data_IF_000159320469
#
_entry.id   IF_000159320469
#
_cell.length_a   1.000
_cell.length_b   1.000
_cell.length_c   1.000
_cell.angle_alpha   90.00
_cell.angle_beta   90.00
_cell.angle_gamma   90.00
#
_symmetry.space_group_name_H-M   'P 1'
#
loop_
_entity.id
_entity.type
_entity.pdbx_description
1 polymer ?
#
# COMPACT_ATOMS: atom_id res chain seq x y z
N UNK A 1 15.63 -6.07 7.76
CA UNK A 1 15.48 -6.40 9.24
C UNK A 1 14.01 -6.28 9.95
N UNK A 2 13.48 -5.11 9.29
CA UNK A 2 12.12 -4.49 9.78
C UNK A 2 10.95 -5.13 9.07
N UNK A 3 11.11 -6.36 7.60
CA UNK A 3 9.78 -7.15 7.51
C UNK A 3 9.90 -8.43 8.49
N UNK A 4 11.19 -8.68 8.41
CA UNK A 4 11.41 -10.22 9.46
C UNK A 4 10.42 -9.26 10.45
N UNK A 5 10.98 -8.18 10.91
CA UNK A 5 10.27 -7.88 12.69
C UNK A 5 8.59 -8.14 12.62
N UNK A 6 8.00 -7.22 11.40
CA UNK A 6 7.11 -7.14 11.16
C UNK A 6 5.84 -8.57 10.90
N UNK A 7 6.55 -9.70 10.55
CA UNK A 7 6.19 -11.38 9.82
C UNK A 7 5.69 -11.60 11.59
N UNK A 8 7.06 -11.26 12.15
CA UNK A 8 7.23 -11.90 14.11
C UNK A 8 5.85 -11.05 14.82
N UNK A 9 5.85 -9.80 14.73
CA UNK A 9 4.51 -9.29 15.67
C UNK A 9 2.90 -9.79 15.14
N UNK A 10 3.36 -10.29 13.93
CA UNK A 10 1.96 -11.20 12.99
C UNK A 10 1.91 -12.53 13.54
N UNK A 11 2.60 -13.04 14.84
CA UNK A 11 3.04 -14.11 15.21
C UNK A 11 2.84 -15.24 13.73
N UNK A 12 3.68 -15.42 12.86
CA UNK A 12 4.17 -15.48 11.75
C UNK A 12 4.94 -17.07 12.14
N UNK A 13 5.53 -17.99 11.32
CA UNK A 13 6.49 -18.76 11.93
C UNK A 13 7.63 -18.87 11.64
N UNK A 14 8.78 -19.08 11.91
CA UNK A 14 10.12 -18.49 11.92
C UNK A 14 10.26 -18.75 10.62
N UNK A 15 10.06 -20.14 9.92
CA UNK A 15 10.37 -20.58 8.29
C UNK A 15 9.67 -19.59 7.15
N UNK A 16 8.27 -19.22 7.98
CA UNK A 16 7.83 -18.31 6.96
C UNK A 16 8.11 -16.89 7.09
N UNK A 17 8.63 -16.68 8.01
CA UNK A 17 9.02 -15.24 8.24
C UNK A 17 10.59 -14.91 7.28
N UNK A 18 11.54 -16.13 7.34
CA UNK A 18 12.78 -16.00 6.78
C UNK A 18 12.10 -16.16 5.49
N UNK A 19 11.51 -17.03 4.54
CA UNK A 19 11.06 -17.46 3.32
C UNK A 19 10.60 -16.14 2.81
N UNK A 20 10.15 -15.26 3.72
CA UNK A 20 9.46 -14.50 3.21
C UNK A 20 10.51 -12.77 3.18
N UNK A 21 11.04 -12.84 3.81
CA UNK A 21 11.81 -11.80 3.76
C UNK A 21 13.08 -12.14 2.26
N UNK A 22 13.59 -13.38 2.30
CA UNK A 22 14.07 -14.10 1.11
C UNK A 22 13.72 -13.41 -0.06
N UNK A 23 12.16 -13.67 0.12
CA UNK A 23 11.72 -13.85 -1.56
C UNK A 23 11.08 -12.15 -1.51
N UNK A 24 11.18 -11.18 -0.56
CA UNK A 24 11.28 -9.95 -0.98
C UNK A 24 12.68 -9.34 -0.73
N UNK A 25 13.41 -10.10 -0.51
CA UNK A 25 15.04 -9.41 -1.33
C UNK A 25 15.00 -9.80 -2.76
N UNK A 26 14.32 -10.67 -3.47
CA UNK A 26 14.22 -11.18 -4.88
C UNK A 26 12.61 -11.03 -5.28
N UNK A 27 12.55 -9.74 -5.08
CA UNK A 27 11.08 -9.65 -5.40
C UNK A 27 10.94 -9.45 -6.46
N UNK A 28 9.50 -9.89 -8.01
CA UNK A 28 9.64 -9.66 -9.17
C UNK A 28 9.84 -8.03 -9.65
N UNK A 29 9.59 -6.87 -8.87
CA UNK A 29 9.59 -5.79 -9.02
C UNK A 29 10.83 -4.94 -8.57
N UNK A 30 12.15 -6.37 -8.47
CA UNK A 30 13.55 -5.77 -7.53
C UNK A 30 14.45 -4.41 -8.94
N UNK A 31 14.37 -4.58 -10.06
CA UNK A 31 14.58 -3.51 -10.45
C UNK A 31 14.21 -1.73 -10.27
N UNK A 32 12.72 -2.00 -10.12
CA UNK A 32 12.80 -0.53 -9.14
C UNK A 32 13.01 -0.65 -7.96
N UNK A 33 13.71 -1.57 -6.91
CA UNK A 33 14.12 -1.58 -5.70
C UNK A 33 15.30 -0.98 -6.14
N UNK A 34 16.07 -1.77 -6.54
CA UNK A 34 17.91 -1.75 -7.00
C UNK A 34 18.21 -0.09 -8.02
N UNK A 35 17.28 0.16 -8.36
CA UNK A 35 17.52 1.50 -9.33
C UNK A 35 17.10 2.56 -8.70
N UNK A 36 17.21 3.98 -8.63
CA UNK A 36 17.06 5.40 -7.93
C UNK A 36 15.47 5.74 -7.71
N UNK A 37 14.92 4.42 -7.64
CA UNK A 37 12.98 4.72 -7.76
C UNK A 37 12.59 4.52 -6.35
N UNK A 38 11.37 5.70 -6.36
CA UNK A 38 11.19 5.59 -4.87
C UNK A 38 10.16 4.95 -4.23
N UNK A 39 9.80 3.31 -4.81
CA UNK A 39 9.37 2.47 -4.57
C UNK A 39 10.09 1.81 -3.24
N UNK A 40 11.51 1.79 -3.60
CA UNK A 40 11.79 0.70 -2.29
C UNK A 40 12.14 1.98 -0.75
N UNK A 41 12.10 2.90 -1.00
CA UNK A 41 11.82 4.17 0.25
C UNK A 41 10.58 4.47 0.92
N UNK A 42 9.76 4.11 -0.23
CA UNK A 42 7.99 4.30 0.19
C UNK A 42 7.78 2.36 0.73
N UNK A 43 8.66 1.30 0.20
CA UNK A 43 8.14 0.08 0.56
C UNK A 43 9.03 -0.04 2.22
N UNK A 44 10.07 0.73 2.74
CA UNK A 44 10.79 0.87 3.47
C UNK A 44 9.96 1.58 4.41
N UNK A 45 9.06 2.69 4.29
CA UNK A 45 8.35 3.42 5.17
C UNK A 45 7.11 2.71 5.79
N UNK A 46 6.53 2.12 4.62
CA UNK A 46 5.21 1.33 5.05
C UNK A 46 5.26 0.26 6.14
N UNK A 47 6.60 -0.77 5.69
CA UNK A 47 6.70 -1.82 6.67
C UNK A 47 7.32 -0.76 7.81
N UNK A 48 7.90 0.20 7.99
CA UNK A 48 8.44 0.22 9.37
C UNK A 48 7.02 1.38 10.13
N UNK A 49 6.22 1.89 9.87
CA UNK A 49 5.29 2.07 9.80
C UNK A 49 4.27 1.21 10.52
N UNK A 50 4.37 0.37 9.76
CA UNK A 50 3.84 -1.01 10.23
C UNK A 50 3.88 -1.73 11.60
N UNK A 51 5.52 -1.97 11.61
CA UNK A 51 6.29 -2.44 12.86
C UNK A 51 5.43 -1.12 14.24
N UNK A 52 6.21 0.15 13.46
CA UNK A 52 5.50 1.01 15.07
C UNK A 52 3.97 0.54 15.48
N UNK A 53 2.89 0.77 14.46
CA UNK A 53 1.92 0.15 14.42
C UNK A 53 1.29 -1.02 15.70
N UNK A 54 1.85 -2.06 14.79
CA UNK A 54 1.78 -3.05 16.09
C UNK A 54 2.58 -3.06 17.48
N UNK A 55 3.50 -2.36 17.46
CA UNK A 55 4.44 -1.86 18.79
C UNK A 55 3.65 -0.82 19.63
N UNK A 56 1.70 -0.66 19.01
CA UNK A 56 1.82 0.57 19.99
C UNK A 56 2.19 2.13 20.00
N UNK A 57 3.08 2.11 18.88
CA UNK A 57 3.88 3.42 18.85
C UNK A 57 2.72 4.51 17.44
N UNK A 58 1.81 5.16 17.48
CA UNK A 58 0.98 5.47 16.72
C UNK A 58 1.36 6.87 16.24
N UNK A 59 1.96 7.52 16.89
CA UNK A 59 2.79 8.75 16.25
C UNK A 59 3.51 8.71 14.96
N UNK A 60 4.89 7.66 16.19
CA UNK A 60 6.10 7.59 14.52
C UNK A 60 5.29 6.76 13.58
N UNK A 61 4.14 5.73 13.78
CA UNK A 61 3.38 5.21 12.39
C UNK A 61 3.13 6.06 11.87
N UNK A 62 2.15 6.80 12.07
CA UNK A 62 1.34 8.08 11.10
C UNK A 62 2.54 9.04 10.79
N UNK A 63 3.55 9.16 11.47
CA UNK A 63 4.67 10.55 10.70
C UNK A 63 5.32 9.52 9.42
N UNK A 64 5.48 8.06 9.77
CA UNK A 64 6.28 7.27 8.49
C UNK A 64 4.39 6.68 7.22
N UNK A 65 3.29 6.84 7.47
CA UNK A 65 2.62 7.02 7.22
C UNK A 65 2.40 7.91 5.92
N UNK A 66 2.73 8.91 6.72
CA UNK A 66 2.75 10.35 5.93
C UNK A 66 3.74 10.90 5.38
N UNK A 67 5.09 10.29 5.60
CA UNK A 67 6.26 9.93 4.79
C UNK A 67 5.77 9.07 3.50
N UNK A 68 5.29 7.90 3.80
CA UNK A 68 5.00 7.04 2.89
C UNK A 68 4.16 7.56 1.42
N UNK A 69 3.16 8.63 1.77
CA UNK A 69 2.22 9.30 1.02
C UNK A 69 2.57 10.07 -0.18
N UNK A 70 3.60 10.69 0.92
CA UNK A 70 4.76 11.78 0.23
C UNK A 70 5.40 11.34 -0.60
N UNK A 71 6.23 10.48 -0.20
CA UNK A 71 6.91 9.45 -0.91
C UNK A 71 6.19 9.11 -2.68
N UNK A 72 5.35 8.48 -2.44
CA UNK A 72 4.20 8.50 -3.61
C UNK A 72 2.81 8.22 -3.94
N UNK A 73 1.81 8.84 -3.91
CA UNK A 73 0.18 8.97 -3.99
C UNK A 73 -0.24 8.10 -3.60
N UNK A 74 0.05 6.47 -4.21
CA UNK A 74 -0.91 5.22 -3.88
C UNK A 74 -0.37 4.97 -1.88
N UNK A 75 1.14 5.81 -1.47
CA UNK A 75 0.46 5.64 0.21
C UNK A 75 -0.37 6.46 0.47
N UNK A 76 -1.16 7.58 -0.14
CA UNK A 76 -2.26 7.87 0.52
C UNK A 76 -3.54 7.01 0.91
N UNK A 77 -3.18 5.53 0.32
CA UNK A 77 -4.03 4.28 0.50
C UNK A 77 -3.69 3.40 2.58
N UNK A 78 -2.25 3.53 2.41
CA UNK A 78 -1.65 3.14 3.66
C UNK A 78 -2.07 3.64 5.11
N UNK A 79 -2.49 4.79 4.69
CA UNK A 79 -3.46 5.47 5.96
C UNK A 79 -4.76 4.24 6.79
N UNK A 80 -5.55 3.54 5.57
CA UNK A 80 -6.17 2.70 6.03
C UNK A 80 -5.97 2.15 6.89
N UNK A 81 -4.65 1.25 7.55
CA UNK A 81 -3.74 1.02 8.19
C UNK A 81 -3.71 1.07 9.79
N UNK A 82 -3.71 2.67 9.66
CA UNK A 82 -3.57 3.46 11.20
C UNK A 82 -5.28 3.57 11.26
N UNK A 83 -5.98 3.79 10.57
CA UNK A 83 -7.79 3.92 10.71
C UNK A 83 -7.92 3.16 10.79
N UNK A 84 -8.02 1.81 10.40
CA UNK A 84 -8.96 -0.04 10.64
C UNK A 84 -9.08 -0.03 11.98
N UNK A 85 -8.06 -0.20 13.28
CA UNK A 85 -8.68 -0.44 14.36
C UNK A 85 -8.81 0.35 15.30
N UNK A 86 -9.04 1.47 15.14
CA UNK A 86 -9.97 3.03 15.27
C UNK A 86 -11.43 2.71 14.88
N UNK A 87 -11.60 2.27 13.27
CA UNK A 87 -12.73 2.13 13.13
C UNK A 87 -13.69 1.40 13.77
N UNK A 88 -12.49 -0.20 14.03
CA UNK A 88 -13.26 -1.29 14.60
C UNK A 88 -13.54 -0.99 16.05
N UNK A 89 -12.83 0.13 16.51
CA UNK A 89 -13.41 0.10 18.18
C UNK A 89 -14.12 1.27 18.54
N UNK A 90 -14.76 2.27 17.18
CA UNK A 90 -15.59 3.21 17.63
C UNK A 90 -16.84 2.22 17.34
N UNK A 91 -17.00 1.21 16.06
CA UNK A 91 -18.34 0.90 16.24
C UNK A 91 -18.29 -0.25 16.97
N UNK A 92 -17.57 -1.08 17.91
CA UNK A 92 -17.74 -1.95 18.81
C UNK A 92 -18.24 -1.03 19.98
N UNK A 93 -17.66 -0.24 20.35
CA UNK A 93 -17.69 0.94 20.88
C UNK A 93 -19.37 1.19 21.14
N UNK A 94 -19.98 2.06 20.17
CA UNK A 94 -21.00 1.97 19.95
C UNK A 94 -22.29 1.30 20.03
N UNK A 95 -21.78 0.02 19.26
CA UNK A 95 -22.45 -1.64 19.74
C UNK A 95 -23.00 -1.78 21.08
N UNK A 96 -22.40 -1.43 21.57
CA UNK A 96 -21.81 -1.89 23.23
C UNK A 96 -22.91 -0.69 24.31
N UNK A 97 -22.51 0.52 23.52
CA UNK A 97 -23.04 1.41 24.21
C UNK A 97 -24.84 1.47 24.17
N UNK A 98 -25.22 1.10 22.59
CA UNK A 98 -26.92 0.67 22.49
C UNK A 98 -27.46 -0.31 23.40
N UNK A 99 -26.39 -1.41 23.12
CA UNK A 99 -26.89 -2.66 23.70
C UNK A 99 -27.05 -2.43 25.31
N UNK A 100 -26.45 -1.31 25.91
CA UNK A 100 -25.89 -1.16 27.77
C UNK A 100 -27.18 -0.48 27.89
N UNK A 101 -27.44 0.76 26.86
CA UNK A 101 -28.26 1.70 26.97
C UNK A 101 -29.69 1.36 26.57
N UNK A 102 -30.29 0.07 25.90
CA UNK A 102 -31.12 -0.47 25.88
C UNK A 102 -31.31 -1.14 27.40
N UNK A 103 -30.65 -1.55 27.58
CA UNK A 103 -30.97 -2.50 28.69
C UNK A 103 -30.73 -1.75 30.63
N UNK A 104 -30.08 -0.62 30.42
CA UNK A 104 -30.29 0.23 31.67
C UNK A 104 -31.58 1.49 31.41
N UNK A 105 -32.05 1.11 30.15
CA UNK A 105 -32.97 2.36 29.68
C UNK A 105 -34.48 1.08 30.54
N UNK A 106 -34.45 0.22 30.31
CA UNK A 106 -35.36 -1.42 30.14
C UNK A 106 -35.34 -0.99 32.32
N UNK A 107 -33.80 -1.51 32.67
CA UNK A 107 -34.19 -1.41 33.98
C UNK A 107 -34.18 0.04 35.10
N UNK A 108 -34.53 1.20 34.53
CA UNK A 108 -34.83 2.34 35.48
C UNK A 108 -33.81 2.89 36.16
N UNK A 109 -32.42 2.00 35.92
CA UNK A 109 -30.98 2.30 36.56
C UNK A 109 -30.22 3.35 35.45
N UNK A 110 -30.71 4.00 34.86
CA UNK A 110 -30.07 5.07 34.03
C UNK A 110 -28.63 6.00 34.36
N UNK A 111 -27.63 5.35 34.60
CA UNK A 111 -26.28 6.12 35.05
C UNK A 111 -26.29 7.38 34.03
N UNK A 112 -26.30 7.92 33.87
CA UNK A 112 -25.98 9.21 32.65
C UNK A 112 -24.00 9.41 32.90
N UNK A 113 -23.52 9.53 34.02
CA UNK A 113 -22.50 9.62 33.93
C UNK A 113 -21.38 8.53 32.79
N UNK A 114 -21.97 6.73 33.16
CA UNK A 114 -21.70 6.21 32.36
C UNK A 114 -21.71 6.61 30.61
N UNK A 115 -22.67 6.97 30.36
CA UNK A 115 -23.75 7.29 29.05
C UNK A 115 -22.62 8.41 28.52
N UNK A 116 -22.27 9.95 28.89
CA UNK A 116 -21.77 10.57 28.82
C UNK A 116 -20.18 9.84 28.75
N UNK A 117 -19.81 9.07 29.72
CA UNK A 117 -18.42 8.55 29.44
C UNK A 117 -18.27 7.74 28.26
N UNK A 118 -18.98 7.28 28.47
CA UNK A 118 -19.10 6.09 26.62
C UNK A 118 -19.18 7.13 25.29
N UNK A 119 -20.05 8.43 25.56
CA UNK A 119 -20.38 8.89 24.17
C UNK A 119 -18.69 10.08 23.88
N UNK A 120 -18.03 10.33 24.87
CA UNK A 120 -16.66 11.25 25.17
C UNK A 120 -15.90 10.30 24.49
N UNK A 121 -15.53 9.15 25.21
CA UNK A 121 -14.82 8.04 24.52
C UNK A 121 -14.49 7.85 22.75
N UNK A 122 -15.84 8.12 22.31
CA UNK A 122 -16.24 7.71 20.99
C UNK A 122 -16.07 9.08 20.10
N UNK A 123 -16.43 10.04 20.83
CA UNK A 123 -15.42 11.38 20.20
C UNK A 123 -14.23 11.19 20.26
N UNK A 124 -13.74 10.95 21.36
CA UNK A 124 -12.06 10.74 21.16
C UNK A 124 -11.53 10.25 20.09
N UNK A 125 -12.22 9.25 20.15
CA UNK A 125 -11.79 8.15 18.69
C UNK A 125 -11.80 9.07 17.80
N UNK A 126 -12.96 9.21 17.58
CA UNK A 126 -13.26 10.61 16.29
C UNK A 126 -12.20 11.41 15.65
N UNK A 127 -12.25 12.04 17.01
CA UNK A 127 -11.39 13.18 16.52
C UNK A 127 -9.81 12.60 16.38
N UNK A 128 -9.60 11.44 16.74
CA UNK A 128 -8.16 11.47 16.40
C UNK A 128 -7.94 10.61 14.83
N UNK A 129 -9.62 9.65 14.56
CA UNK A 129 -9.42 9.08 13.37
C UNK A 129 -9.30 10.51 12.85
N UNK A 130 -10.05 11.59 12.91
CA UNK A 130 -9.59 12.73 11.54
C UNK A 130 -8.31 13.13 11.55
N UNK A 131 -8.08 13.46 13.21
CA UNK A 131 -6.83 14.01 12.91
C UNK A 131 -5.64 13.31 12.51
N UNK A 132 -5.44 11.72 11.96
CA UNK A 132 -4.38 10.77 11.76
C UNK A 132 -5.16 11.36 9.65
N UNK A 133 -6.14 10.97 9.22
CA UNK A 133 -6.43 11.64 7.97
C UNK A 133 -5.62 12.96 7.74
N UNK A 134 -6.12 13.67 8.35
CA UNK A 134 -5.40 15.45 8.51
C UNK A 134 -4.22 14.82 8.42
N UNK A 135 -3.26 14.82 9.04
CA UNK A 135 -1.56 14.21 9.43
C UNK A 135 -1.43 13.70 8.32
N UNK A 136 -1.91 12.42 7.59
CA UNK A 136 -1.45 11.82 6.54
C UNK A 136 -1.99 12.82 5.05
N UNK A 137 -2.69 13.13 5.17
CA UNK A 137 -3.24 14.55 3.64
C UNK A 137 -2.31 15.16 3.49
N UNK A 138 -1.73 15.86 4.86
CA UNK A 138 -0.83 16.86 4.94
C UNK A 138 -0.01 17.35 3.68
N UNK A 139 1.36 15.99 3.64
CA UNK A 139 1.89 15.96 2.60
C UNK A 139 1.74 16.76 0.78
N UNK A 140 0.71 15.85 0.98
CA UNK A 140 0.03 15.62 -0.28
C UNK A 140 -0.73 16.84 -0.91
N UNK A 141 -1.22 17.86 0.01
CA UNK A 141 -1.90 18.84 0.23
C UNK A 141 -0.73 20.23 0.06
N UNK A 142 0.12 19.78 0.65
CA UNK A 142 1.20 20.93 0.64
C UNK A 142 2.16 20.87 -0.60
N UNK A 143 2.37 19.71 -1.72
CA UNK A 143 2.75 19.59 -2.48
C UNK A 143 1.51 20.23 -3.88
N UNK A 144 0.58 19.54 -3.55
CA UNK A 144 -0.47 20.39 -4.19
C UNK A 144 -0.82 21.72 -4.16
N UNK A 145 -0.60 22.27 -3.62
CA UNK A 145 -0.62 24.18 -2.87
C UNK A 145 0.53 24.80 -3.83
N UNK A 146 1.83 24.21 -3.49
CA UNK A 146 3.40 24.40 -4.23
C UNK A 146 2.97 24.25 -5.94
N UNK A 147 2.29 23.25 -6.38
CA UNK A 147 1.88 23.40 -7.84
C UNK A 147 1.14 24.36 -7.89
N UNK A 148 0.13 24.85 -7.30
CA UNK A 148 -0.62 25.95 -7.48
C UNK A 148 0.10 27.08 -7.60
N UNK A 149 0.65 27.63 -6.55
CA UNK A 149 1.43 28.74 -6.79
C UNK A 149 2.30 28.95 -7.60
N UNK A 150 3.03 27.92 -8.48
CA UNK A 150 3.88 27.91 -9.09
C UNK A 150 3.52 27.78 -11.21
N UNK A 151 1.69 27.47 -10.87
CA UNK A 151 1.52 27.55 -11.99
C UNK A 151 0.15 28.09 -12.31
N UNK A 152 -0.67 28.42 -11.45
CA UNK A 152 -1.97 29.02 -11.44
C UNK A 152 -1.89 30.80 -11.22
N UNK A 153 -0.81 31.65 -9.64
CA UNK A 153 -0.57 32.56 -9.39
C UNK A 153 0.35 33.24 -10.01
N UNK A 154 -0.05 34.40 -11.06
CA UNK A 154 0.38 35.29 -11.79
C UNK A 154 1.22 36.22 -10.72
N UNK A 155 0.82 36.67 -9.44
CA UNK A 155 1.06 37.57 -8.67
C UNK A 155 2.38 37.54 -8.80
N UNK A 156 2.91 38.97 -8.62
CA UNK A 156 4.49 39.49 -8.79
C UNK A 156 5.78 38.98 -7.52
N UNK A 157 6.63 38.39 -8.33
CA UNK A 157 8.09 38.77 -7.95
C UNK A 157 8.73 37.80 -6.57
N UNK A 158 7.80 38.57 -5.33
CA UNK A 158 8.19 38.47 -4.01
C UNK A 158 8.61 36.95 -3.32
N UNK A 159 7.28 36.59 -3.24
CA UNK A 159 6.67 34.89 -2.55
C UNK A 159 6.98 33.50 -3.34
N UNK A 160 6.93 34.17 -5.24
CA UNK A 160 7.50 33.41 -6.12
C UNK A 160 9.23 33.07 -6.35
N UNK A 161 9.85 33.80 -6.28
CA UNK A 161 11.04 34.03 -6.40
C UNK A 161 12.04 32.74 -5.66
N UNK A 162 11.73 33.27 -4.36
CA UNK A 162 12.10 31.93 -3.20
C UNK A 162 11.91 30.26 -3.63
N UNK A 163 10.61 30.07 -4.14
CA UNK A 163 9.97 29.23 -4.42
C UNK A 163 10.34 28.51 -5.74
N UNK A 164 10.49 28.82 -6.29
CA UNK A 164 10.97 28.66 -8.11
C UNK A 164 12.09 27.82 -8.20
N UNK A 165 11.55 26.44 -8.59
CA UNK A 165 13.08 25.33 -8.93
C UNK A 165 14.04 25.97 -10.03
N UNK A 166 14.86 25.65 -10.07
CA UNK A 166 16.60 26.09 -11.06
C UNK A 166 15.48 25.87 -12.73
N UNK A 167 16.11 27.22 -13.09
CA UNK A 167 16.20 27.14 -14.41
C UNK A 167 16.73 26.02 -15.42
N UNK A 168 15.37 25.91 -16.23
CA UNK A 168 15.66 24.27 -16.52
C UNK A 168 16.71 24.95 -17.96
N UNK A 169 17.62 23.30 -18.36
CA UNK A 169 18.29 23.56 -19.67
C UNK A 169 17.80 24.26 -20.87
N UNK A 170 18.39 24.61 -21.46
CA UNK A 170 17.50 25.51 -22.71
C UNK A 170 16.69 24.56 -24.07
N UNK A 171 17.67 23.46 -24.10
CA UNK A 171 17.02 22.22 -24.47
C UNK A 171 15.49 21.40 -23.72
N UNK A 172 15.06 21.53 -22.91
CA UNK A 172 14.35 21.26 -21.99
C UNK A 172 13.36 22.08 -22.27
N UNK A 173 13.71 23.63 -22.60
CA UNK A 173 13.04 24.78 -22.74
C UNK A 173 12.48 24.79 -23.94
N UNK A 174 13.19 24.49 -24.77
CA UNK A 174 12.51 24.14 -26.08
C UNK A 174 11.28 22.77 -26.02
N UNK A 175 12.27 21.04 -25.88
CA UNK A 175 11.50 21.16 -25.52
C UNK A 175 9.89 21.08 -25.36
N UNK A 176 9.72 21.63 -24.24
CA UNK A 176 8.46 22.11 -23.28
C UNK A 176 7.61 22.92 -24.54
N UNK A 177 8.24 23.77 -25.34
CA UNK A 177 7.81 24.55 -25.89
C UNK A 177 7.08 23.67 -27.36
N UNK A 178 8.02 22.95 -28.02
CA UNK A 178 7.25 21.97 -28.84
C UNK A 178 6.41 21.18 -28.64
N UNK A 179 6.23 20.57 -27.08
CA UNK A 179 4.56 20.20 -26.85
C UNK A 179 4.03 21.09 -26.22
N UNK A 180 4.19 22.37 -26.05
CA UNK A 180 2.82 23.23 -25.38
C UNK A 180 2.35 23.18 -23.76
N UNK A 181 3.66 22.54 -23.54
CA UNK A 181 4.00 22.17 -21.73
C UNK A 181 3.93 23.62 -21.34
N UNK A 182 2.64 24.05 -20.67
CA UNK A 182 3.50 25.38 -19.38
C UNK A 182 4.45 24.96 -18.31
N UNK A 183 5.34 25.93 -18.07
CA UNK A 183 6.69 25.61 -17.34
C UNK A 183 6.29 26.95 -16.63
N UNK A 184 7.02 26.58 -15.27
CA UNK A 184 6.91 27.82 -14.29
C UNK A 184 7.48 29.20 -14.76
N UNK A 185 8.01 29.17 -15.55
CA UNK A 185 9.11 30.18 -15.99
C UNK A 185 8.69 31.28 -17.46
N UNK A 186 7.01 30.38 -17.91
CA UNK A 186 6.18 30.72 -19.23
C UNK A 186 5.86 32.10 -18.91
N UNK A 187 6.30 33.36 -19.70
CA UNK A 187 5.77 34.12 -19.08
C UNK A 187 4.87 34.76 -20.28
N UNK A 188 3.54 35.69 -20.33
CA UNK A 188 2.79 36.08 -20.80
C UNK A 188 1.91 35.08 -21.88
N UNK A 189 0.78 34.08 -20.91
CA UNK A 189 -0.29 33.42 -20.88
C UNK A 189 -1.49 33.66 -20.70
N UNK A 190 -2.24 34.10 -21.67
CA UNK A 190 -4.04 34.42 -21.69
C UNK A 190 -4.69 33.48 -21.04
N UNK A 191 -4.17 32.42 -20.83
CA UNK A 191 -4.85 31.22 -20.47
C UNK A 191 -4.55 30.95 -19.24
N UNK A 192 -5.27 30.38 -18.56
CA UNK A 192 -4.56 29.59 -17.06
C UNK A 192 -4.92 27.74 -17.34
N UNK A 193 -4.01 27.44 -16.53
CA UNK A 193 -4.36 25.60 -16.71
C UNK A 193 -5.85 25.35 -16.31
N UNK A 194 -6.48 24.63 -16.73
CA UNK A 194 -8.09 24.05 -15.95
C UNK A 194 -8.35 23.46 -14.82
N UNK A 195 -6.97 22.99 -13.81
CA UNK A 195 -6.48 22.89 -12.90
C UNK A 195 -6.98 23.67 -11.91
N UNK A 196 -6.50 25.27 -12.68
CA UNK A 196 -6.61 26.30 -11.32
C UNK A 196 -7.57 26.79 -10.75
N UNK A 197 -8.69 26.69 -12.13
CA UNK A 197 -10.22 27.29 -11.35
C UNK A 197 -10.38 25.97 -10.34
N UNK A 198 -10.50 25.40 -9.65
CA UNK A 198 -10.56 24.46 -8.66
C UNK A 198 -9.30 24.02 -7.96
N UNK A 199 -9.23 24.86 -6.97
CA UNK A 199 -8.42 24.82 -5.72
C UNK A 199 -9.00 24.16 -4.33
N UNK A 200 -8.40 23.13 -4.20
CA UNK A 200 -7.52 21.90 -4.45
C UNK A 200 -8.01 20.93 -4.69
N UNK A 201 -7.96 20.06 -5.88
CA UNK A 201 -7.78 18.78 -5.77
C UNK A 201 -7.42 18.57 -7.33
N UNK A 202 -6.25 18.27 -7.73
CA UNK A 202 -6.00 17.40 -9.01
C UNK A 202 -4.90 18.00 -10.38
N UNK A 203 -4.12 18.80 -9.89
CA UNK A 203 -3.25 18.83 -10.86
C UNK A 203 -2.86 17.29 -11.70
N UNK A 204 -2.46 16.90 -10.58
CA UNK A 204 -2.00 15.22 -11.27
C UNK A 204 -2.94 14.72 -12.15
N UNK A 205 -4.13 13.93 -12.03
CA UNK A 205 -5.31 13.16 -12.64
C UNK A 205 -5.50 14.32 -13.88
N UNK A 206 -5.93 15.53 -14.00
CA UNK A 206 -5.92 16.06 -15.52
C UNK A 206 -4.30 16.28 -16.34
N UNK A 207 -3.05 16.23 -16.10
CA UNK A 207 -1.61 16.04 -16.61
C UNK A 207 -1.88 14.07 -16.90
N UNK A 208 -2.05 13.49 -16.21
CA UNK A 208 -2.18 12.02 -15.97
C UNK A 208 -3.32 11.67 -17.42
N UNK A 209 -4.46 12.16 -17.75
CA UNK A 209 -5.54 12.16 -18.30
C UNK A 209 -4.53 12.66 -19.74
N UNK A 210 -4.39 14.04 -20.15
CA UNK A 210 -4.16 14.69 -20.88
C UNK A 210 -2.46 13.79 -21.64
N UNK A 211 -1.84 13.36 -21.12
CA UNK A 211 -0.19 12.86 -21.45
C UNK A 211 -0.38 11.29 -21.58
N UNK A 212 -1.18 10.55 -20.77
CA UNK A 212 -1.06 9.26 -20.31
C UNK A 212 -2.24 8.38 -20.87
N UNK A 213 -3.31 9.04 -20.88
CA UNK A 213 -4.80 8.85 -21.27
C UNK A 213 -5.12 7.55 -20.46
N UNK A 214 -4.70 8.09 -18.59
CA UNK A 214 -5.41 7.57 -17.45
C UNK A 214 -7.14 8.15 -17.46
N UNK A 215 -7.51 6.87 -17.12
CA UNK A 215 -8.42 7.16 -16.70
C UNK A 215 -9.39 6.26 -16.30
N UNK A 216 -10.89 5.87 -16.10
CA UNK A 216 -11.49 4.28 -15.83
C UNK A 216 -12.28 3.97 -17.34
N UNK A 217 -11.17 2.77 -16.88
CA UNK A 217 -11.09 1.82 -18.41
C UNK A 217 -10.57 2.45 -19.33
N UNK A 218 -10.06 3.36 -19.87
CA UNK A 218 -9.50 4.11 -20.71
C UNK A 218 -8.29 3.44 -21.35
N UNK A 219 -7.28 2.52 -20.55
CA UNK A 219 -6.77 1.82 -21.11
C UNK A 219 -6.69 0.57 -22.10
N UNK A 220 -7.96 -0.10 -21.83
CA UNK A 220 -8.33 -1.28 -22.25
C UNK A 220 -8.36 -1.15 -24.26
N UNK A 221 -7.57 -1.88 -24.64
CA UNK A 221 -7.46 -1.69 -25.84
C UNK A 221 -6.50 -3.08 -26.40
N UNK A 222 -6.58 -3.81 -27.15
CA UNK A 222 -6.47 -5.10 -28.23
C UNK A 222 -4.93 -4.95 -27.81
N UNK A 223 -4.24 -3.76 -28.43
CA UNK A 223 -2.58 -3.70 -28.74
C UNK A 223 -2.36 -3.69 -27.09
N UNK A 224 -2.87 -3.61 -26.06
CA UNK A 224 -2.42 -3.64 -24.54
C UNK A 224 -2.38 -5.15 -24.32
N UNK A 225 -2.48 -5.89 -24.60
CA UNK A 225 -2.77 -7.46 -24.11
C UNK A 225 -1.19 -8.08 -23.73
N UNK A 226 -0.28 -7.43 -24.48
CA UNK A 226 1.21 -7.88 -23.77
C UNK A 226 1.14 -7.32 -22.16
N UNK A 227 0.78 -6.07 -22.28
CA UNK A 227 0.82 -5.42 -20.50
C UNK A 227 0.04 -6.46 -19.48
N UNK A 228 -1.22 -6.52 -20.38
CA UNK A 228 -2.29 -7.32 -19.46
C UNK A 228 -1.61 -8.83 -18.82
N UNK A 229 -0.71 -9.49 -20.19
CA UNK A 229 -0.26 -11.11 -20.02
C UNK A 229 1.02 -10.37 -18.66
N UNK A 230 1.99 -9.41 -18.54
CA UNK A 230 2.88 -9.14 -17.86
C UNK A 230 2.21 -8.71 -16.55
N UNK A 231 1.43 -8.25 -16.05
CA UNK A 231 0.66 -8.21 -14.73
C UNK A 231 -0.26 -9.34 -14.37
N UNK A 232 -0.45 -10.28 -15.42
CA UNK A 232 -1.15 -11.58 -14.93
C UNK A 232 -0.70 -12.05 -13.43
N UNK A 233 0.32 -12.41 -13.57
CA UNK A 233 0.80 -13.51 -12.41
C UNK A 233 0.29 -12.62 -10.90
N UNK A 234 1.17 -11.11 -10.77
CA UNK A 234 0.61 -10.62 -9.43
C UNK A 234 -0.72 -10.59 -9.31
N UNK A 235 -1.35 -10.45 -10.47
CA UNK A 235 -3.07 -10.18 -10.49
C UNK A 235 -3.46 -11.68 -10.10
N UNK A 236 -3.04 -12.70 -10.22
CA UNK A 236 -3.41 -14.13 -9.89
C UNK A 236 -3.24 -14.47 -8.40
N UNK A 237 -1.62 -13.62 -8.16
CA UNK A 237 -1.88 -14.39 -6.46
C UNK A 237 -2.37 -13.49 -5.65
N UNK A 238 -2.89 -11.92 -6.19
CA UNK A 238 -3.88 -11.22 -5.17
C UNK A 238 -5.09 -11.84 -5.22
N UNK A 239 -5.58 -12.34 -6.04
CA UNK A 239 -7.07 -12.75 -6.45
C UNK A 239 -6.39 -14.46 -5.60
N UNK A 240 -5.78 -14.63 -5.66
CA UNK A 240 -5.81 -16.27 -4.62
C UNK A 240 -5.49 -15.93 -3.13
N UNK A 241 -4.72 -15.10 -2.88
CA UNK A 241 -4.71 -13.78 -1.52
C UNK A 241 -6.14 -14.21 -1.08
N UNK A 242 -7.15 -13.12 -1.97
CA UNK A 242 -8.73 -12.73 -1.24
C UNK A 242 -9.28 -14.17 -1.38
N UNK A 243 -9.41 -14.48 -2.40
CA UNK A 243 -10.02 -15.97 -2.34
C UNK A 243 -10.29 -16.82 -0.86
N UNK A 244 -8.14 -17.47 -0.75
CA UNK A 244 -8.12 -18.40 0.31
C UNK A 244 -8.79 -17.32 1.66
N UNK A 245 -9.06 -15.93 1.67
CA UNK A 245 -8.90 -15.38 3.05
C UNK A 245 -10.44 -15.11 2.79
N UNK A 246 -11.08 -15.23 2.19
CA UNK A 246 -12.39 -15.40 1.56
C UNK A 246 -13.76 -16.51 1.92
N UNK A 247 -12.57 -18.03 1.61
CA UNK A 247 -12.73 -19.38 2.31
C UNK A 247 -12.42 -19.46 3.42
N UNK A 248 -11.27 -18.78 3.83
CA UNK A 248 -10.99 -19.56 5.48
C UNK A 248 -11.87 -18.55 6.60
N UNK A 249 -11.93 -17.63 6.42
CA UNK A 249 -12.37 -16.33 7.19
C UNK A 249 -13.93 -15.53 6.85
N UNK A 250 -15.05 -15.95 6.01
CA UNK A 250 -15.63 -15.49 5.47
C UNK A 250 -16.51 -14.41 6.22
N UNK A 251 -16.62 -15.07 7.70
CA UNK A 251 -17.11 -14.07 8.57
C UNK A 251 -16.65 -12.14 8.73
N UNK A 252 -15.71 -12.86 9.12
CA UNK A 252 -14.32 -11.97 9.36
C UNK A 252 -14.29 -10.72 7.72
N UNK A 253 -14.25 -11.34 6.95
CA UNK A 253 -14.25 -10.35 6.06
C UNK A 253 -15.21 -9.32 5.77
N UNK A 254 -16.75 -10.54 5.42
CA UNK A 254 -18.00 -9.47 4.90
C UNK A 254 -18.38 -9.24 6.50
N UNK A 255 -18.31 -8.24 8.03
CA UNK A 255 -18.53 -7.97 8.89
C UNK A 255 -17.26 -6.73 9.06
N UNK A 256 -16.22 -6.74 8.29
CA UNK A 256 -14.82 -5.87 8.15
C UNK A 256 -14.00 -6.28 9.37
N UNK A 257 -14.88 -7.29 9.95
CA UNK A 257 -13.16 -7.61 11.23
C UNK A 257 -14.33 -7.26 12.88
N UNK A 258 -15.40 -7.01 12.23
CA UNK A 258 -16.39 -6.87 13.81
C UNK A 258 -16.06 -8.54 14.45
N UNK A 259 -16.72 -9.77 13.41
CA UNK A 259 -16.67 -10.71 13.90
C UNK A 259 -15.63 -11.71 13.53
N UNK A 260 -14.05 -11.65 14.30
CA UNK A 260 -13.16 -12.13 13.86
C UNK A 260 -12.75 -13.83 14.98
N UNK A 261 -12.78 -14.69 14.30
CA UNK A 261 -12.68 -15.77 15.44
C UNK A 261 -10.98 -16.23 15.49
N UNK A 262 -9.96 -15.32 15.15
CA UNK A 262 -8.65 -15.61 15.08
C UNK A 262 -7.70 -14.33 15.25
N UNK A 263 -7.04 -14.04 15.82
CA UNK A 263 -5.86 -13.11 16.32
C UNK A 263 -5.32 -12.71 14.89
N UNK A 264 -4.67 -14.07 14.10
CA UNK A 264 -3.69 -13.81 13.38
C UNK A 264 -4.66 -13.41 12.15
N UNK A 265 -6.07 -13.56 11.89
CA UNK A 265 -6.98 -12.95 10.79
C UNK A 265 -6.94 -11.61 10.78
N UNK A 266 -7.34 -11.49 11.88
CA UNK A 266 -7.81 -9.59 12.70
C UNK A 266 -6.54 -9.08 12.23
N UNK A 267 -5.49 -9.83 12.30
CA UNK A 267 -3.97 -8.62 11.67
C UNK A 267 -3.97 -8.48 10.12
N UNK A 268 -3.73 -9.85 9.55
CA UNK A 268 -4.09 -9.90 8.21
C UNK A 268 -5.09 -8.81 7.42
N UNK A 269 -6.57 -9.03 7.91
CA UNK A 269 -7.55 -8.54 7.45
C UNK A 269 -7.23 -7.13 6.82
N UNK A 270 -6.77 -6.04 7.51
CA UNK A 270 -6.23 -4.88 7.13
C UNK A 270 -5.68 -4.80 5.35
N UNK A 271 -4.62 -6.19 5.42
CA UNK A 271 -3.59 -6.25 4.26
C UNK A 271 -4.60 -7.13 3.27
N UNK A 272 -5.36 -7.53 3.26
CA UNK A 272 -6.31 -7.71 2.19
C UNK A 272 -7.40 -6.92 1.48
N UNK A 273 -7.74 -5.98 2.38
CA UNK A 273 -8.23 -5.10 1.80
C UNK A 273 -7.51 -3.69 1.13
N UNK A 274 -6.48 -3.71 1.84
CA UNK A 274 -5.56 -2.71 1.11
C UNK A 274 -5.26 -3.15 -0.15
N UNK A 275 -4.81 -4.75 -0.24
CA UNK A 275 -4.70 -5.57 -1.78
C UNK A 275 -5.98 -5.32 -2.49
N UNK A 276 -7.12 -5.62 -2.01
CA UNK A 276 -8.32 -5.44 -3.03
C UNK A 276 -8.63 -4.54 -3.28
N UNK A 277 -8.59 -3.04 -2.45
CA UNK A 277 -8.59 -1.74 -2.89
C UNK A 277 -7.63 -1.52 -4.37
N UNK A 278 -6.33 -1.67 -3.61
CA UNK A 278 -5.18 -1.39 -5.06
C UNK A 278 -5.18 -2.09 -6.24
N UNK A 279 -5.68 -3.33 -6.15
CA UNK A 279 -5.70 -4.19 -7.04
C UNK A 279 -6.85 -3.94 -8.07
N UNK A 280 -8.41 -3.48 -7.64
CA UNK A 280 -9.37 -2.52 -7.99
C UNK A 280 -8.93 -2.05 -8.67
N UNK A 281 -8.56 -0.61 -7.99
CA UNK A 281 -8.04 0.63 -8.31
C UNK A 281 -7.39 0.57 -9.43
N UNK A 282 -6.00 -0.39 -9.58
CA UNK A 282 -5.29 -0.35 -10.53
C UNK A 282 -5.45 -1.04 -11.76
N UNK A 283 -6.67 -2.12 -11.92
CA UNK A 283 -6.83 -2.19 -12.92
C UNK A 283 -8.03 -1.56 -13.61
N UNK A 284 -9.01 -0.80 -12.88
CA UNK A 284 -9.83 0.09 -13.21
C UNK A 284 -9.08 1.52 -13.87
N UNK A 285 -8.18 2.13 -13.09
CA UNK A 285 -7.83 3.55 -13.47
C UNK A 285 -6.28 3.79 -13.89
N UNK A 286 -5.24 2.67 -13.70
CA UNK A 286 -4.00 2.79 -13.71
C UNK A 286 -3.68 2.21 -15.19
N UNK A 287 -2.52 2.13 -16.11
CA UNK A 287 -1.87 1.51 -16.61
C UNK A 287 -1.45 0.08 -16.12
N UNK A 288 -2.38 -1.15 -16.34
CA UNK A 288 -2.08 -2.56 -15.89
C UNK A 288 -0.38 -2.91 -15.49
N UNK A 289 0.45 -2.56 -16.32
CA UNK A 289 1.77 -2.92 -16.32
C UNK A 289 2.30 -2.50 -14.96
N UNK A 290 2.13 -1.42 -14.24
CA UNK A 290 2.45 -0.75 -13.05
C UNK A 290 2.17 -1.59 -11.68
N UNK A 291 1.48 -2.14 -12.02
CA UNK A 291 0.54 -3.15 -11.33
C UNK A 291 1.21 -3.65 -10.39
N UNK A 292 2.80 -4.26 -11.20
CA UNK A 292 2.98 -5.46 -10.34
C UNK A 292 4.38 -4.62 -9.70
N UNK A 293 4.57 -3.50 -9.82
CA UNK A 293 5.79 -2.42 -8.47
C UNK A 293 4.50 -1.75 -7.69
N UNK A 294 3.86 -1.45 -8.15
CA UNK A 294 2.54 -1.04 -6.79
C UNK A 294 2.70 -2.30 -5.90
N UNK A 295 1.85 -3.07 -6.41
CA UNK A 295 1.78 -4.06 -5.25
C UNK A 295 2.54 -4.49 -4.72
N UNK A 296 3.76 -5.14 -5.51
CA UNK A 296 4.82 -5.72 -4.46
C UNK A 296 5.63 -4.80 -3.26
N UNK A 297 5.55 -3.10 -3.91
CA UNK A 297 5.51 -2.25 -2.93
C UNK A 297 4.92 -1.78 -1.67
N UNK A 298 4.00 -1.57 -1.80
CA UNK A 298 2.32 -1.38 -1.22
C UNK A 298 2.07 -2.48 -0.24
N UNK A 299 2.24 -3.60 -0.50
CA UNK A 299 1.65 -4.92 -0.20
C UNK A 299 2.57 -6.22 0.32
N UNK A 300 2.92 -6.05 1.83
CA UNK A 300 3.78 -7.09 2.54
C UNK A 300 3.01 -8.46 2.82
N UNK A 301 1.72 -8.48 2.50
CA UNK A 301 0.86 -10.17 2.93
C UNK A 301 1.02 -10.50 0.95
N UNK A 302 1.78 -10.23 0.01
CA UNK A 302 2.40 -10.66 -1.02
C UNK A 302 3.28 -11.71 -0.99
N UNK A 303 4.16 -11.19 -0.39
CA UNK A 303 5.52 -12.09 0.18
C UNK A 303 4.88 -13.08 1.28
N UNK A 304 4.12 -12.77 1.93
CA UNK A 304 4.12 -14.11 3.31
C UNK A 304 3.02 -14.97 2.43
N UNK A 305 2.06 -14.94 1.69
CA UNK A 305 1.44 -15.70 1.29
C UNK A 305 1.98 -16.61 -0.03
N UNK A 306 3.61 -15.91 -0.69
CA UNK A 306 3.88 -16.77 -1.69
C UNK A 306 4.71 -17.24 -0.67
N UNK A 307 5.39 -16.91 0.34
CA UNK A 307 5.93 -17.58 1.75
C UNK A 307 5.32 -19.09 2.19
N UNK A 308 4.31 -18.78 2.12
CA UNK A 308 3.39 -20.02 3.04
C UNK A 308 3.31 -21.18 2.02
N UNK A 309 2.97 -20.87 0.63
CA UNK A 309 3.36 -21.83 -0.29
C UNK A 309 3.94 -22.53 -0.50
N UNK A 310 5.57 -21.58 -0.57
CA UNK A 310 6.94 -22.66 -0.51
C UNK A 310 6.92 -23.73 1.54
N UNK A 311 6.35 -22.82 2.01
CA UNK A 311 6.21 -23.31 2.94
C UNK A 311 5.59 -24.72 3.81
N UNK A 312 4.60 -24.89 3.14
CA UNK A 312 3.62 -25.46 3.40
C UNK A 312 3.15 -25.37 4.20
N UNK A 313 2.84 -24.04 4.81
CA UNK A 313 2.33 -23.19 5.87
C UNK A 313 0.83 -23.04 5.65
N UNK A 314 -0.22 -22.85 6.55
CA UNK A 314 -1.89 -22.44 5.94
C UNK A 314 -1.92 -20.59 6.80
N UNK A 315 -1.34 -19.98 5.73
CA UNK A 315 -1.38 -18.48 6.57
C UNK A 315 -2.63 -17.93 7.21
N UNK A 316 -4.21 -18.57 6.31
CA UNK A 316 -5.27 -18.08 7.20
C UNK A 316 -5.33 -18.77 8.04
N UNK A 317 -5.06 -20.27 8.51
CA UNK A 317 -5.79 -21.31 8.98
C UNK A 317 -5.32 -20.54 10.81
N UNK A 318 -5.89 -20.82 11.85
CA UNK A 318 -5.45 -20.38 13.38
C UNK A 318 -4.19 -21.61 13.16
N UNK A 319 -3.24 -20.76 14.13
CA UNK A 319 -1.82 -21.35 14.46
C UNK A 319 -2.13 -22.72 15.22
N UNK A 320 -1.81 -23.79 14.64
CA UNK A 320 -2.53 -25.21 15.98
C UNK A 320 -1.13 -24.78 16.64
N UNK A 321 -1.39 -24.52 17.92
CA UNK A 321 -0.21 -24.77 18.71
C UNK A 321 0.48 -25.82 18.45
N UNK A 322 1.63 -26.04 17.81
CA UNK A 322 2.25 -27.13 17.21
C UNK A 322 3.06 -27.60 18.72
N UNK A 323 2.82 -28.50 19.30
CA UNK A 323 3.48 -29.09 20.52
C UNK A 323 4.30 -30.34 19.37
N UNK A 324 4.43 -30.42 18.12
CA UNK A 324 5.16 -31.44 17.22
C UNK A 324 6.13 -31.05 16.13
N UNK A 325 6.17 -29.14 15.98
CA UNK A 325 7.78 -29.34 15.33
C UNK A 325 8.69 -29.04 15.90
N UNK A 326 9.65 -29.83 15.79
CA UNK A 326 11.34 -29.54 16.29
C UNK A 326 11.12 -28.35 16.93
N UNK A 327 11.69 -27.09 17.42
CA UNK A 327 12.18 -26.34 17.77
C UNK A 327 13.03 -25.48 16.91
N UNK A 328 13.15 -24.55 16.13
CA UNK A 328 14.21 -24.11 14.93
C UNK A 328 15.19 -23.61 15.76
N UNK A 329 16.10 -24.33 16.12
CA UNK A 329 17.29 -24.62 16.97
C UNK A 329 18.30 -24.05 15.70
N UNK A 330 18.35 -24.17 14.80
CA UNK A 330 19.42 -24.60 13.57
C UNK A 330 19.57 -22.98 13.49
N UNK A 331 21.28 -22.30 13.32
CA UNK A 331 21.19 -20.93 12.82
C UNK A 331 20.91 -20.50 11.62
N UNK A 332 20.72 -19.41 11.19
CA UNK A 332 21.25 -18.97 9.79
C UNK A 332 22.14 -19.62 9.20
N UNK A 333 22.39 -20.12 8.34
CA UNK A 333 23.47 -20.45 7.53
C UNK A 333 23.01 -20.38 6.19
N UNK A 334 23.94 -19.96 5.75
CA UNK A 334 23.91 -19.60 3.37
C UNK A 334 23.41 -20.70 3.06
N UNK A 335 23.62 -21.76 3.52
CA UNK A 335 23.39 -23.47 3.04
C UNK A 335 21.70 -23.59 2.31
N UNK A 336 20.94 -23.13 4.01
CA UNK A 336 19.57 -23.12 4.10
C UNK A 336 18.34 -21.97 3.22
N UNK A 337 19.45 -20.75 3.34
CA UNK A 337 18.76 -20.18 2.31
C UNK A 337 19.23 -20.34 0.59
N UNK A 338 20.02 -20.83 0.36
CA UNK A 338 20.13 -20.93 -0.92
C UNK A 338 19.23 -22.71 -1.31
N UNK A 339 18.86 -23.29 -0.20
CA UNK A 339 18.14 -24.45 -0.42
C UNK A 339 16.45 -24.03 -0.46
N UNK A 340 16.25 -23.01 0.03
CA UNK A 340 15.15 -21.94 0.02
C UNK A 340 14.84 -21.27 -1.21
N UNK A 341 15.88 -20.90 -1.98
CA UNK A 341 16.07 -20.18 -3.16
C UNK A 341 15.71 -21.12 -4.52
N UNK A 342 16.64 -22.53 -3.99
CA UNK A 342 16.64 -23.55 -5.53
C UNK A 342 15.30 -24.18 -5.62
N UNK A 343 14.85 -23.65 -7.05
CA UNK A 343 13.56 -24.36 -7.58
C UNK A 343 13.65 -26.16 -7.12
N UNK A 344 14.44 -26.64 -7.39
CA UNK A 344 15.07 -28.22 -7.51
C UNK A 344 14.91 -28.56 -5.99
N UNK A 345 15.00 -27.78 -4.98
CA UNK A 345 14.47 -27.76 -3.80
C UNK A 345 12.87 -28.44 -3.24
N UNK A 346 12.12 -28.04 -4.15
CA UNK A 346 10.57 -28.43 -3.80
C UNK A 346 10.10 -29.54 -4.56
N UNK A 347 8.94 -30.25 -3.88
CA UNK A 347 8.73 -31.13 -4.83
C UNK A 347 8.11 -31.01 -6.13
N UNK A 348 6.44 -29.76 -5.40
CA UNK A 348 5.50 -29.78 -5.83
C UNK A 348 5.50 -28.59 -7.33
N UNK A 349 5.44 -28.80 -8.31
CA UNK A 349 5.43 -28.22 -9.88
C UNK A 349 4.95 -26.65 -9.26
N UNK A 350 3.75 -26.50 -8.71
CA UNK A 350 3.33 -25.19 -8.33
C UNK A 350 4.42 -23.88 -7.55
N UNK A 351 4.92 -24.68 -6.43
CA UNK A 351 6.37 -24.38 -5.64
C UNK A 351 7.52 -23.71 -6.64
N UNK A 352 7.68 -24.49 -7.48
CA UNK A 352 8.87 -24.56 -9.02
C UNK A 352 8.66 -23.18 -9.24
N UNK A 353 7.25 -22.69 -10.13
CA UNK A 353 6.35 -22.17 -11.25
C UNK A 353 6.55 -20.90 -10.00
N UNK A 354 6.56 -21.19 -8.81
CA UNK A 354 6.20 -19.28 -8.43
C UNK A 354 7.47 -18.92 -8.27
N UNK A 355 8.99 -19.56 -7.67
CA UNK A 355 10.21 -19.17 -7.77
C UNK A 355 10.90 -18.78 -9.11
N UNK A 356 10.48 -19.72 -10.03
CA UNK A 356 11.03 -19.58 -11.69
C UNK A 356 9.96 -18.18 -11.83
N UNK A 357 8.93 -17.69 -11.63
CA UNK A 357 8.17 -16.20 -11.74
C UNK A 357 9.00 -14.91 -11.49
N UNK A 358 9.18 -15.15 -9.98
CA UNK A 358 10.31 -14.34 -9.62
C UNK A 358 11.89 -14.28 -10.00
N UNK A 359 12.23 -15.21 -10.34
CA UNK A 359 13.81 -15.03 -10.95
C UNK A 359 13.31 -14.56 -12.36
N UNK A 360 12.47 -15.00 -12.96
CA UNK A 360 12.14 -14.97 -14.75
C UNK A 360 12.01 -12.74 -14.54
N UNK A 361 10.94 -12.78 -13.64
CA UNK A 361 10.87 -11.05 -13.73
C UNK A 361 12.12 -10.28 -13.38
N UNK A 362 12.87 -10.94 -12.50
CA UNK A 362 14.37 -10.05 -12.26
C UNK A 362 14.99 -9.83 -13.73
N UNK A 363 15.19 -11.20 -14.45
CA UNK A 363 15.88 -11.14 -15.53
C UNK A 363 15.56 -10.44 -16.35
N UNK A 364 14.32 -10.90 -16.81
CA UNK A 364 13.25 -10.05 -18.03
C UNK A 364 13.21 -8.67 -17.75
N UNK A 365 13.50 -8.21 -16.36
CA UNK A 365 13.12 -6.92 -16.54
C UNK A 365 14.22 -6.00 -16.21
N UNK A 366 15.41 -6.40 -15.97
CA UNK A 366 16.69 -6.06 -15.96
C UNK A 366 16.77 -5.91 -17.59
N UNK A 367 16.57 -6.73 -18.70
CA UNK A 367 16.50 -6.51 -19.69
C UNK A 367 15.79 -5.56 -20.43
N UNK A 368 14.46 -5.54 -20.16
CA UNK A 368 13.20 -4.41 -21.04
C UNK A 368 14.01 -3.34 -20.39
N UNK A 369 14.04 -3.36 -19.29
CA UNK A 369 14.27 -2.22 -18.39
C UNK A 369 15.69 -1.07 -18.84
N UNK A 370 16.73 -1.66 -19.01
CA UNK A 370 17.78 -1.48 -19.84
C UNK A 370 17.76 -0.84 -21.46
N UNK A 371 16.65 -1.82 -21.87
CA UNK A 371 16.21 -1.19 -23.03
C UNK A 371 15.03 -0.38 -23.22
N UNK A 372 14.48 0.30 -22.26
CA UNK A 372 13.77 1.36 -22.12
C UNK A 372 12.31 0.94 -22.48
N UNK A 373 12.47 -0.43 -22.65
CA UNK A 373 11.12 -0.74 -23.10
C UNK A 373 9.91 -0.74 -21.84
N UNK A 374 8.88 -0.94 -22.23
CA UNK A 374 7.51 -1.24 -21.20
C UNK A 374 8.09 -2.02 -20.01
N UNK A 375 8.61 -1.71 -18.79
CA UNK A 375 8.51 -2.90 -18.03
C UNK A 375 8.02 -2.09 -16.57
N UNK A 376 7.38 -3.31 -16.15
CA UNK A 376 6.44 -3.15 -14.74
C UNK A 376 6.31 -2.11 -14.11
#
# INVERSE_FOLDING_TARGET
>A
MQFYRLSKLLRLSNSLSVTAVLLFIINPASVFFSVLYSEALHSLLLISALVHLHSQRLFQACCLISLSAFCRSNGLVNIGFACYPLFINILTLTSTFWKDAALRVWSRKANLHAILMTFWRVVQKIVLLVGIICTAYFPHALFQFYGWLLYCCDDHYSLRSGLLPPVPSPALSTYALKLAVRTPFTTNVTAAPEWCGHVPLSSYNKIQSKFWNVGFLQYYKFKQIPNFLLAAPVLVIASLIICNFYCSARRAFLTLGILVDNLRQKQLLPHIYHLLFLSLYGIANIHVQVLTRMLFSSCPILYWYCASILVGDDLFSPSKDRKTRRPFSDGLSISRFIKILSPTSYPSAHQKVLLLYFYAYILVGCIMHSNFLPWT
#
